data_IF_912235752394
#
_entry.id   IF_912235752394
#
_cell.length_a   1.000
_cell.length_b   1.000
_cell.length_c   1.000
_cell.angle_alpha   90.00
_cell.angle_beta   90.00
_cell.angle_gamma   90.00
#
_symmetry.space_group_name_H-M   'P 1'
#
loop_
_entity.id
_entity.type
_entity.pdbx_description
1 polymer ?
#
# COMPACT_ATOMS: atom_id res chain seq x y z
N UNK A 1 29.75 11.29 -23.98
CA UNK A 1 28.41 10.61 -23.80
C UNK A 1 27.42 12.10 -23.27
N UNK A 2 26.62 12.48 -24.16
CA UNK A 2 25.84 13.45 -24.28
C UNK A 2 24.34 13.29 -23.40
N UNK A 3 24.25 14.34 -22.18
CA UNK A 3 23.15 13.50 -21.24
C UNK A 3 21.88 13.67 -22.27
N UNK A 4 21.08 13.76 -23.45
CA UNK A 4 20.36 13.48 -24.00
C UNK A 4 20.67 12.21 -24.17
N UNK A 5 21.68 11.22 -24.52
CA UNK A 5 21.30 9.80 -25.10
C UNK A 5 21.16 9.25 -23.80
N UNK A 6 21.31 9.90 -22.74
CA UNK A 6 20.68 8.75 -21.38
C UNK A 6 19.52 8.86 -20.91
N UNK A 7 19.21 9.85 -21.26
CA UNK A 7 16.99 10.43 -21.56
C UNK A 7 17.00 9.19 -22.00
N UNK A 8 16.92 8.88 -23.50
CA UNK A 8 16.45 7.97 -24.08
C UNK A 8 16.31 6.54 -23.72
N UNK A 9 17.69 6.12 -23.31
CA UNK A 9 18.20 5.01 -22.92
C UNK A 9 17.37 4.49 -21.56
N UNK A 10 17.30 5.76 -20.60
CA UNK A 10 16.30 5.27 -19.14
C UNK A 10 14.47 5.28 -19.51
N UNK A 11 14.25 6.10 -20.57
CA UNK A 11 12.81 6.39 -21.10
C UNK A 11 11.61 5.34 -20.73
N UNK A 12 12.50 4.06 -21.63
CA UNK A 12 11.39 3.09 -21.43
C UNK A 12 11.26 2.38 -19.72
N UNK A 13 12.07 2.21 -19.42
CA UNK A 13 12.03 1.83 -17.82
C UNK A 13 11.07 2.68 -17.17
N UNK A 14 11.23 4.06 -17.36
CA UNK A 14 10.26 5.26 -16.48
C UNK A 14 8.87 4.79 -17.14
N UNK A 15 8.92 4.62 -18.59
CA UNK A 15 7.34 4.15 -18.96
C UNK A 15 6.70 3.26 -18.01
N UNK A 16 7.49 2.27 -18.18
CA UNK A 16 7.28 1.15 -17.22
C UNK A 16 7.11 1.15 -15.82
N UNK A 17 8.05 1.85 -15.16
CA UNK A 17 7.26 2.38 -14.03
C UNK A 17 6.51 3.16 -13.38
N UNK A 18 5.90 4.09 -14.61
CA UNK A 18 5.02 4.54 -14.57
C UNK A 18 3.73 3.99 -14.55
N UNK A 19 3.84 3.39 -15.41
CA UNK A 19 2.58 2.09 -15.58
C UNK A 19 2.40 1.23 -14.67
N UNK A 20 3.51 0.70 -13.99
CA UNK A 20 3.49 0.27 -12.95
C UNK A 20 2.65 0.87 -11.52
N UNK A 21 3.01 2.33 -11.24
CA UNK A 21 2.76 2.94 -10.29
C UNK A 21 1.42 3.30 -10.61
N UNK A 22 0.75 4.02 -11.63
CA UNK A 22 -0.36 3.80 -11.90
C UNK A 22 -1.67 2.58 -11.84
N UNK A 23 -0.99 1.43 -12.15
CA UNK A 23 -1.96 0.18 -12.01
C UNK A 23 -2.04 0.05 -10.52
N UNK A 24 -0.84 0.28 -9.95
CA UNK A 24 -0.68 0.33 -8.05
C UNK A 24 -1.52 1.00 -7.59
N UNK A 25 -1.87 1.98 -7.92
CA UNK A 25 -2.56 3.41 -7.33
C UNK A 25 -4.23 2.88 -7.95
N UNK A 26 -4.40 2.80 -8.85
CA UNK A 26 -5.49 2.32 -9.45
C UNK A 26 -6.33 1.57 -8.35
N UNK A 27 -5.55 0.50 -8.82
CA UNK A 27 -6.16 -0.69 -7.77
C UNK A 27 -5.93 -0.27 -5.74
N UNK A 28 -5.31 0.01 -5.74
CA UNK A 28 -5.43 0.45 -3.89
C UNK A 28 -6.29 1.21 -3.54
N UNK A 29 -6.16 2.55 -4.48
CA UNK A 29 -7.75 3.23 -4.49
C UNK A 29 -8.95 3.11 -4.45
N UNK A 30 -8.95 1.94 -5.68
CA UNK A 30 -10.43 1.59 -6.00
C UNK A 30 -10.80 0.61 -4.43
N UNK A 31 -10.08 -0.36 -3.63
CA UNK A 31 -10.23 -1.22 -2.78
C UNK A 31 -10.18 -0.16 -1.61
N UNK A 32 -9.22 0.81 -1.30
CA UNK A 32 -9.12 1.32 -0.50
C UNK A 32 -10.33 2.16 -0.25
N UNK A 33 -11.23 2.68 -1.80
CA UNK A 33 -12.71 3.31 -1.30
C UNK A 33 -13.37 2.75 -0.88
N UNK A 34 -13.84 1.11 -1.88
CA UNK A 34 -14.38 0.19 -1.20
C UNK A 34 -14.75 0.02 0.45
N UNK A 35 -13.75 -0.29 0.95
CA UNK A 35 -13.45 -0.21 2.42
C UNK A 35 -13.81 0.62 3.24
N UNK A 36 -13.29 2.03 2.79
CA UNK A 36 -13.46 3.03 3.35
C UNK A 36 -15.13 3.90 3.77
N UNK A 37 -15.59 3.30 2.87
CA UNK A 37 -17.58 3.53 2.65
C UNK A 37 -18.06 3.14 3.99
N UNK A 38 -17.82 1.55 3.73
CA UNK A 38 -18.08 0.47 4.45
C UNK A 38 -17.94 1.07 6.69
N UNK A 39 -16.34 1.28 6.30
CA UNK A 39 -15.95 2.16 7.29
C UNK A 39 -16.26 3.00 8.26
N UNK A 40 -16.90 4.14 7.05
CA UNK A 40 -17.39 5.49 7.61
C UNK A 40 -18.68 5.02 7.74
N UNK A 41 -20.03 4.31 6.70
CA UNK A 41 -20.74 3.86 7.51
C UNK A 41 -20.67 3.31 8.45
N UNK A 42 -20.28 2.46 8.91
CA UNK A 42 -19.87 1.89 10.54
C UNK A 42 -19.40 2.68 11.71
N UNK A 43 -18.83 3.60 11.49
CA UNK A 43 -18.07 4.65 12.20
C UNK A 43 -19.58 5.42 12.74
N UNK A 44 -20.16 5.95 11.66
CA UNK A 44 -21.73 7.14 12.04
C UNK A 44 -22.66 6.07 12.78
N UNK A 45 -22.44 4.63 12.73
CA UNK A 45 -23.88 3.84 13.29
C UNK A 45 -23.89 4.12 15.02
N UNK A 46 -25.04 3.95 15.42
CA UNK A 46 -25.44 3.80 16.77
C UNK A 46 -25.57 2.95 17.86
N UNK A 47 -24.80 1.90 17.53
CA UNK A 47 -24.56 0.97 17.55
C UNK A 47 -22.99 0.78 18.12
N UNK A 48 -22.39 1.39 19.75
CA UNK A 48 -21.00 1.20 20.16
C UNK A 48 -20.22 0.44 19.57
N UNK A 49 -21.07 -1.10 19.42
CA UNK A 49 -19.93 -2.49 19.27
C UNK A 49 -19.44 -2.26 17.94
N UNK A 50 -20.01 -1.57 16.83
CA UNK A 50 -19.95 -1.36 15.23
C UNK A 50 -19.26 0.07 15.04
N UNK A 51 -19.35 1.03 15.59
CA UNK A 51 -18.74 2.21 15.83
C UNK A 51 -17.23 2.18 16.71
N UNK A 52 -17.04 1.67 17.33
CA UNK A 52 -16.14 1.56 18.11
C UNK A 52 -14.42 0.86 17.67
N UNK A 53 -14.78 -0.40 16.63
CA UNK A 53 -14.12 -0.96 15.59
C UNK A 53 -13.87 -0.20 14.39
N UNK A 54 -14.39 0.30 13.80
CA UNK A 54 -14.58 1.30 12.85
C UNK A 54 -13.55 2.33 13.11
N UNK A 55 -13.88 3.18 14.10
CA UNK A 55 -13.05 4.63 14.52
C UNK A 55 -11.38 4.11 15.22
N UNK A 56 -11.72 2.84 16.15
CA UNK A 56 -10.39 2.40 16.19
C UNK A 56 -8.97 2.02 15.02
N UNK A 57 -9.81 1.39 13.52
CA UNK A 57 -9.03 1.37 12.66
C UNK A 57 -8.91 2.71 11.66
N UNK A 58 -9.64 3.25 11.71
CA UNK A 58 -9.60 4.73 11.28
C UNK A 58 -8.77 5.34 11.94
N UNK A 59 -8.62 5.52 13.55
CA UNK A 59 -7.03 6.37 13.86
C UNK A 59 -6.24 5.67 13.56
N UNK A 60 -6.18 4.42 13.77
CA UNK A 60 -4.61 3.47 13.74
C UNK A 60 -4.18 3.65 12.27
N UNK A 61 -4.81 4.18 11.65
CA UNK A 61 -4.42 3.66 9.90
C UNK A 61 -3.70 5.40 9.31
N UNK A 62 -5.12 6.70 10.10
CA UNK A 62 -4.23 8.09 9.83
C UNK A 62 -3.42 8.38 10.97
N UNK A 63 -3.46 7.79 11.81
CA UNK A 63 -2.43 7.91 12.78
C UNK A 63 -0.60 7.32 12.96
N UNK A 64 -0.89 5.86 12.50
CA UNK A 64 0.65 5.81 11.61
C UNK A 64 1.19 6.15 10.27
N UNK A 65 2.38 6.80 10.40
CA UNK A 65 2.85 6.95 9.10
C UNK A 65 3.08 5.47 7.96
N UNK A 66 2.52 6.09 6.97
CA UNK A 66 2.54 4.77 5.67
C UNK A 66 3.52 4.01 5.37
N UNK A 67 4.72 4.78 5.99
CA UNK A 67 6.43 3.77 5.70
C UNK A 67 5.93 2.68 6.96
N UNK A 68 6.17 3.08 8.04
CA UNK A 68 6.22 2.24 9.24
C UNK A 68 5.02 0.72 8.91
N UNK A 69 4.02 1.48 8.06
CA UNK A 69 2.88 0.47 7.51
C UNK A 69 3.49 -0.67 6.37
N UNK A 70 3.99 -0.08 5.90
CA UNK A 70 4.93 -0.74 4.74
C UNK A 70 5.94 -1.71 5.23
N UNK A 71 6.57 -0.93 5.95
CA UNK A 71 7.86 -1.76 7.06
C UNK A 71 7.46 -2.91 7.51
N UNK A 72 6.32 -2.76 8.55
CA UNK A 72 5.56 -3.80 9.30
C UNK A 72 5.05 -5.31 8.17
N UNK A 73 4.24 -4.72 6.92
CA UNK A 73 3.91 -5.52 6.17
C UNK A 73 5.29 -6.23 5.39
N UNK A 74 5.99 -5.86 5.13
CA UNK A 74 7.77 -6.10 4.55
C UNK A 74 8.24 -7.49 5.79
N UNK A 75 8.24 -7.00 6.89
CA UNK A 75 9.15 -7.29 7.69
C UNK A 75 9.10 -8.52 8.67
N UNK A 76 7.59 -7.65 9.01
CA UNK A 76 6.91 -8.31 10.40
C UNK A 76 6.13 -9.54 10.11
N UNK A 77 5.12 -9.56 8.96
CA UNK A 77 4.38 -10.43 8.65
C UNK A 77 4.93 -11.47 8.15
N UNK A 78 6.31 -11.48 7.18
CA UNK A 78 6.61 -12.87 7.28
C UNK A 78 6.98 -13.82 8.55
N UNK A 79 6.91 -13.01 9.60
CA UNK A 79 7.89 -13.49 10.58
C UNK A 79 6.65 -14.18 11.30
N UNK A 80 5.29 -14.09 11.15
CA UNK A 80 3.63 -14.78 11.62
C UNK A 80 3.50 -15.77 10.88
N UNK A 81 3.49 -15.91 9.81
CA UNK A 81 3.66 -17.38 8.70
C UNK A 81 4.33 -17.66 7.67
N UNK A 82 5.42 -18.74 7.62
CA UNK A 82 6.10 -19.20 6.77
C UNK A 82 5.41 -18.69 5.15
N UNK A 83 4.11 -18.56 4.91
CA UNK A 83 2.98 -18.57 3.43
C UNK A 83 3.46 -17.16 3.37
N UNK A 84 3.61 -16.28 4.18
CA UNK A 84 3.58 -14.80 4.28
C UNK A 84 4.96 -14.54 3.58
N UNK A 85 5.51 -15.06 3.08
CA UNK A 85 7.07 -14.71 2.64
C UNK A 85 6.80 -13.93 1.46
N UNK A 86 6.90 -12.80 1.07
CA UNK A 86 6.77 -11.66 -0.03
C UNK A 86 7.79 -12.06 -0.66
N UNK A 87 7.64 -13.57 -1.62
CA UNK A 87 9.13 -13.34 -2.52
C UNK A 87 9.32 -12.12 -3.76
N UNK A 88 9.69 -11.14 -3.48
CA UNK A 88 10.00 -10.06 -3.81
C UNK A 88 11.48 -10.25 -4.63
N UNK A 89 11.51 -9.70 -5.83
CA UNK A 89 12.37 -9.38 -6.67
C UNK A 89 13.60 -9.13 -5.80
N UNK A 90 13.58 -7.77 -5.03
CA UNK A 90 14.05 -7.31 -3.69
C UNK A 90 14.68 -8.02 -2.86
N UNK A 91 14.29 -8.49 -2.45
CA UNK A 91 14.74 -9.51 -1.31
C UNK A 91 15.53 -10.41 -1.91
N UNK A 92 16.16 -10.68 -2.92
CA UNK A 92 16.73 -11.52 -3.79
C UNK A 92 17.85 -10.80 -4.31
N UNK A 93 18.00 -9.69 -4.27
CA UNK A 93 19.14 -8.90 -4.80
C UNK A 93 19.89 -8.02 -3.86
N UNK A 94 19.63 -8.75 -2.27
CA UNK A 94 20.61 -8.07 -1.31
C UNK A 94 21.09 -9.07 -0.56
#
# INVERSE_FOLDING_TARGET
MSIFQKIGEYLPALIEGAGLTLSLTVLSVSIGFVLSIFLALGKISRYKLISAPCGLYIWFFRGTPLMMQLFFVYYALPLVHPALLIQSKFAAAL
#
